data_IF_208966659372
#
_entry.id   IF_208966659372
#
_cell.length_a   1.000
_cell.length_b   1.000
_cell.length_c   1.000
_cell.angle_alpha   90.00
_cell.angle_beta   90.00
_cell.angle_gamma   90.00
#
_symmetry.space_group_name_H-M   'P 1'
#
loop_
_entity.id
_entity.type
_entity.pdbx_description
1 polymer ?
#
# COMPACT_ATOMS: atom_id res chain seq x y z
N UNK A 1 18.28 -18.30 7.33
CA UNK A 1 19.49 -17.97 7.20
C UNK A 1 19.88 -16.12 6.58
N UNK A 2 18.97 -15.97 6.07
CA UNK A 2 18.84 -14.72 4.91
C UNK A 2 18.07 -13.33 5.97
N UNK A 3 17.38 -13.48 7.22
CA UNK A 3 16.97 -13.30 8.30
C UNK A 3 18.95 -12.31 8.81
N UNK A 4 20.03 -13.41 8.68
CA UNK A 4 20.75 -13.07 9.64
C UNK A 4 21.82 -11.96 9.00
N UNK A 5 21.28 -11.74 7.71
CA UNK A 5 22.01 -10.52 6.85
C UNK A 5 21.15 -9.56 6.46
N UNK A 6 19.86 -9.49 6.76
CA UNK A 6 18.76 -8.04 6.91
C UNK A 6 19.62 -7.27 7.56
N UNK A 7 19.65 -5.90 6.66
CA UNK A 7 19.97 -4.71 7.57
C UNK A 7 19.06 -4.04 7.18
N UNK A 8 18.35 -3.25 8.48
CA UNK A 8 16.91 -2.64 8.20
C UNK A 8 16.96 -1.03 8.38
N UNK A 9 17.19 -0.29 7.51
CA UNK A 9 17.03 1.43 7.50
C UNK A 9 15.57 2.05 7.56
N UNK A 10 15.29 2.83 8.09
CA UNK A 10 14.52 3.66 8.27
C UNK A 10 14.36 4.44 6.78
N UNK A 11 13.12 5.32 6.53
CA UNK A 11 12.60 6.30 5.66
C UNK A 11 13.33 7.51 5.87
N UNK A 12 14.12 8.04 5.15
CA UNK A 12 15.57 9.42 4.48
C UNK A 12 16.66 8.98 5.24
N UNK A 13 16.91 7.84 5.95
CA UNK A 13 18.08 7.32 5.98
C UNK A 13 19.12 6.76 4.53
N UNK A 14 19.80 8.47 4.77
CA UNK A 14 21.27 8.12 3.55
C UNK A 14 22.28 6.84 3.96
N UNK A 15 22.20 5.73 3.71
CA UNK A 15 23.00 4.67 3.56
C UNK A 15 23.87 4.46 2.32
N UNK A 16 25.65 4.29 2.52
CA UNK A 16 26.47 3.81 1.80
C UNK A 16 25.81 2.44 1.66
N UNK A 17 25.62 2.26 0.65
CA UNK A 17 25.67 0.67 0.29
C UNK A 17 26.62 -0.46 -0.64
N UNK A 18 27.31 0.77 -0.84
CA UNK A 18 28.87 0.28 -2.61
C UNK A 18 29.84 1.71 -2.07
N UNK A 19 31.05 1.54 -2.58
CA UNK A 19 31.71 2.65 -2.26
C UNK A 19 31.53 3.97 -2.85
N UNK A 20 30.74 3.91 -4.17
CA UNK A 20 30.10 4.79 -4.96
C UNK A 20 28.51 5.04 -5.03
N UNK A 21 27.81 4.17 -3.88
CA UNK A 21 26.31 4.15 -4.24
C UNK A 21 26.12 4.31 -2.80
N UNK A 22 24.72 5.59 -2.30
CA UNK A 22 24.36 5.44 -1.02
C UNK A 22 22.85 5.38 -1.90
N UNK A 23 22.00 4.47 -0.83
CA UNK A 23 20.58 4.21 -0.81
C UNK A 23 19.82 5.47 0.27
N UNK A 24 18.76 5.97 -0.30
CA UNK A 24 17.32 5.75 0.82
C UNK A 24 16.46 5.79 0.50
N UNK A 25 15.47 5.38 1.42
CA UNK A 25 14.24 4.72 1.23
C UNK A 25 13.58 5.31 1.12
N UNK A 26 12.13 5.68 0.60
CA UNK A 26 11.20 6.66 1.03
C UNK A 26 9.60 6.07 1.19
N UNK A 27 8.63 6.04 1.73
CA UNK A 27 7.10 5.88 1.78
C UNK A 27 6.82 5.69 0.20
N UNK A 28 6.50 4.18 0.12
CA UNK A 28 5.56 4.21 -1.35
C UNK A 28 4.11 4.08 -1.11
N UNK A 29 3.59 4.34 0.47
CA UNK A 29 2.29 4.13 0.48
C UNK A 29 1.40 2.72 -0.34
N UNK A 30 2.44 1.89 -0.21
CA UNK A 30 1.60 0.51 -0.96
C UNK A 30 1.26 -0.58 -0.30
N UNK A 31 1.88 -0.55 1.06
CA UNK A 31 1.77 -1.33 2.14
C UNK A 31 2.46 -1.72 3.18
N UNK A 32 2.50 -1.56 4.42
CA UNK A 32 3.14 -1.57 5.84
C UNK A 32 4.79 -1.62 4.90
N UNK A 33 5.69 -0.78 5.40
CA UNK A 33 7.27 -0.81 4.97
C UNK A 33 7.51 -0.53 3.87
N UNK A 34 6.43 -0.33 2.46
CA UNK A 34 6.71 -0.53 1.18
C UNK A 34 7.64 0.40 0.98
N UNK A 35 8.68 1.06 -0.01
CA UNK A 35 9.66 1.73 0.10
C UNK A 35 9.68 2.12 -1.84
N UNK A 36 9.84 3.45 -1.35
CA UNK A 36 10.46 3.86 -2.68
C UNK A 36 12.15 3.94 -2.93
N UNK A 37 13.16 3.12 -3.50
CA UNK A 37 14.27 3.57 -3.49
C UNK A 37 14.87 4.34 -4.34
N UNK A 38 15.38 5.36 -3.40
CA UNK A 38 16.66 6.27 -4.16
C UNK A 38 18.19 5.77 -4.45
N UNK A 39 18.44 5.88 -5.69
CA UNK A 39 19.89 5.08 -5.32
C UNK A 39 20.92 6.95 -6.11
N UNK A 40 22.19 7.53 -4.95
CA UNK A 40 22.74 8.17 -5.54
C UNK A 40 24.15 7.64 -6.06
N UNK A 41 24.42 7.94 -7.16
CA UNK A 41 25.69 7.37 -8.17
C UNK A 41 26.56 8.34 -7.83
N UNK A 42 27.79 7.41 -7.70
CA UNK A 42 29.06 8.72 -7.32
C UNK A 42 29.06 9.78 -6.89
N UNK A 43 29.69 11.03 -7.19
CA UNK A 43 29.45 12.55 -6.12
C UNK A 43 28.09 13.15 -7.09
N UNK A 44 27.22 12.24 -7.33
CA UNK A 44 26.04 12.64 -7.62
C UNK A 44 26.22 12.46 -9.32
N UNK A 45 26.77 11.67 -9.81
CA UNK A 45 26.76 11.49 -11.45
C UNK A 45 25.70 11.32 -11.92
N UNK A 46 24.55 10.09 -11.46
CA UNK A 46 23.73 10.09 -11.53
C UNK A 46 22.29 9.56 -10.34
N UNK A 47 21.18 9.94 -10.48
CA UNK A 47 20.46 9.22 -9.98
C UNK A 47 19.31 8.78 -10.02
N UNK A 48 19.34 7.41 -9.68
CA UNK A 48 17.76 6.34 -10.16
C UNK A 48 17.19 6.18 -9.24
N UNK A 49 15.61 6.11 -9.42
CA UNK A 49 14.39 5.72 -8.51
C UNK A 49 13.77 4.67 -8.72
N UNK A 50 13.77 3.59 -8.19
CA UNK A 50 13.12 2.20 -8.61
C UNK A 50 11.49 2.92 -7.66
N UNK A 51 10.32 2.91 -7.87
CA UNK A 51 9.59 3.01 -7.17
C UNK A 51 8.49 2.00 -6.37
N UNK A 52 9.19 0.86 -6.56
CA UNK A 52 8.08 -0.49 -6.51
C UNK A 52 7.03 -0.53 -6.88
N UNK A 53 6.08 -1.03 -5.93
CA UNK A 53 4.59 -0.80 -5.86
C UNK A 53 4.08 0.28 -5.35
N UNK A 54 3.33 1.56 -5.45
CA UNK A 54 3.34 2.44 -5.58
C UNK A 54 1.70 2.94 -5.18
N UNK A 55 1.25 3.52 -4.20
CA UNK A 55 -0.30 3.99 -4.39
C UNK A 55 0.23 5.84 -3.67
N UNK A 56 -0.20 6.47 -5.12
CA UNK A 56 0.33 7.92 -5.37
C UNK A 56 -0.68 8.66 -3.86
N UNK A 57 -2.11 8.69 -3.64
CA UNK A 57 -2.73 9.08 -2.50
C UNK A 57 -3.19 8.76 -1.92
N UNK A 58 -3.52 8.70 -0.37
CA UNK A 58 -3.59 8.85 0.96
C UNK A 58 -4.38 7.84 1.22
N UNK A 59 -4.42 6.55 1.86
CA UNK A 59 -5.26 5.57 2.19
C UNK A 59 -5.87 5.72 3.52
N UNK A 60 -6.85 5.39 3.96
CA UNK A 60 -7.19 4.95 5.61
C UNK A 60 -6.00 4.26 6.12
N UNK A 61 -4.95 3.91 5.71
CA UNK A 61 -3.65 3.37 6.51
C UNK A 61 -2.28 4.17 6.27
N UNK A 62 -1.99 4.56 5.16
CA UNK A 62 -0.60 5.13 5.29
C UNK A 62 -1.06 6.39 3.70
N UNK A 63 0.18 7.04 4.40
CA UNK A 63 0.12 8.55 3.09
C UNK A 63 0.44 7.98 1.75
N UNK A 64 0.30 8.85 0.85
CA UNK A 64 0.90 8.62 -0.46
C UNK A 64 2.21 8.70 -0.83
N UNK A 65 2.64 8.12 -2.08
CA UNK A 65 4.00 8.01 -2.12
C UNK A 65 4.71 8.87 -2.11
N UNK A 66 6.03 8.90 -1.70
CA UNK A 66 6.71 10.31 -1.64
C UNK A 66 7.04 10.05 -2.90
N UNK A 67 7.44 11.71 -3.92
CA UNK A 67 8.17 11.76 -4.90
C UNK A 67 8.93 13.33 -4.57
N UNK A 68 9.48 13.32 -3.71
CA UNK A 68 9.77 14.58 -3.42
C UNK A 68 11.72 14.32 -3.11
N UNK A 69 12.66 14.33 -4.32
CA UNK A 69 13.55 13.88 -4.24
C UNK A 69 14.82 15.13 -4.74
N UNK A 70 16.19 14.95 -3.94
CA UNK A 70 16.91 16.04 -4.56
C UNK A 70 17.27 16.35 -6.23
N UNK A 71 17.09 14.58 -6.57
CA UNK A 71 18.05 14.47 -8.17
C UNK A 71 17.31 13.44 -8.55
N UNK A 72 16.50 13.41 -9.38
CA UNK A 72 16.49 11.78 -10.12
C UNK A 72 16.62 12.35 -11.86
N UNK A 73 17.58 11.33 -12.66
CA UNK A 73 17.83 11.22 -13.98
C UNK A 73 17.17 10.19 -14.08
N UNK A 74 16.38 8.92 -13.86
CA UNK A 74 16.29 8.07 -14.54
C UNK A 74 14.68 7.90 -13.20
N UNK A 75 13.52 7.50 -13.57
CA UNK A 75 12.66 7.08 -12.77
C UNK A 75 12.13 5.67 -13.25
N UNK A 76 12.55 3.94 -12.89
CA UNK A 76 11.79 2.87 -12.73
C UNK A 76 10.95 2.47 -12.44
N UNK A 77 9.56 2.81 -13.06
CA UNK A 77 7.97 2.52 -12.29
C UNK A 77 7.11 1.48 -12.49
N UNK A 78 6.41 1.13 -11.76
CA UNK A 78 5.80 0.08 -11.55
C UNK A 78 4.22 0.33 -13.22
N UNK A 79 4.02 -0.80 -13.49
CA UNK A 79 2.50 -0.05 -14.52
C UNK A 79 1.36 -1.06 -14.68
N UNK A 80 1.05 -1.60 -13.12
CA UNK A 80 -0.02 -2.36 -12.76
C UNK A 80 -1.25 -1.67 -13.29
N UNK A 81 -1.72 -0.70 -13.10
CA UNK A 81 -3.00 -0.15 -13.50
C UNK A 81 -2.25 0.99 -15.26
N UNK A 82 -1.24 0.59 -15.92
CA UNK A 82 -0.53 1.85 -16.70
C UNK A 82 -1.25 1.60 -17.80
N UNK A 83 -2.60 1.05 -18.17
CA UNK A 83 -3.33 1.12 -19.57
C UNK A 83 -4.30 2.15 -19.62
N UNK A 84 -4.39 2.60 -21.13
CA UNK A 84 -5.06 4.21 -20.78
C UNK A 84 -6.24 3.80 -20.04
N UNK A 85 -7.29 2.77 -20.00
CA UNK A 85 -8.54 2.38 -19.39
C UNK A 85 -8.65 2.02 -17.70
N UNK A 86 -7.83 1.62 -17.39
CA UNK A 86 -7.61 0.85 -16.41
C UNK A 86 -7.65 2.15 -14.88
N UNK A 87 -8.86 2.83 -14.91
CA UNK A 87 -9.23 3.68 -13.91
C UNK A 87 -9.50 3.09 -12.36
N UNK A 88 -9.27 3.34 -11.60
CA UNK A 88 -9.81 2.95 -10.39
C UNK A 88 -11.28 3.63 -9.71
N UNK A 89 -12.17 3.38 -9.60
CA UNK A 89 -13.01 3.89 -8.79
C UNK A 89 -12.74 4.62 -7.49
N UNK A 90 -13.64 6.45 -7.22
CA UNK A 90 -12.70 6.25 -5.70
C UNK A 90 -13.07 6.08 -4.72
N UNK A 91 -12.18 6.34 -4.11
CA UNK A 91 -12.32 5.33 -2.27
C UNK A 91 -13.55 5.40 -2.43
N UNK A 92 -14.71 6.45 -1.53
CA UNK A 92 -15.70 6.49 -1.34
C UNK A 92 -16.77 6.20 -1.60
N UNK A 93 -16.68 5.71 -2.92
CA UNK A 93 -17.77 4.81 -4.67
C UNK A 93 -17.60 3.38 -4.03
N UNK A 94 -16.11 3.56 -4.07
CA UNK A 94 -15.76 1.80 -3.39
C UNK A 94 -16.17 0.99 -2.65
N UNK A 95 -15.62 1.71 -1.05
CA UNK A 95 -16.11 1.77 -0.05
C UNK A 95 -18.18 1.18 0.29
N UNK A 96 -18.63 2.48 -0.59
CA UNK A 96 -20.35 2.42 -0.72
C UNK A 96 -20.92 1.15 -1.21
N UNK A 97 -19.87 0.75 -2.57
CA UNK A 97 -20.84 0.24 -3.16
C UNK A 97 -20.34 -1.50 -2.31
N UNK A 98 -19.02 -1.72 -1.48
CA UNK A 98 -18.53 -2.83 -0.71
C UNK A 98 -20.01 -3.01 0.20
N UNK A 99 -20.04 -2.49 0.57
CA UNK A 99 -21.45 -1.68 2.00
C UNK A 99 -22.55 -2.61 2.03
N UNK A 100 -22.63 -1.61 0.59
CA UNK A 100 -24.36 -2.30 -0.15
C UNK A 100 -24.27 -3.40 -0.51
N UNK A 101 -23.13 -4.16 -1.32
CA UNK A 101 -23.21 -5.29 -1.07
C UNK A 101 -23.56 -6.64 -0.17
N UNK A 102 -22.51 -6.17 0.58
CA UNK A 102 -22.68 -6.86 2.18
C UNK A 102 -24.08 -6.83 2.92
N UNK A 103 -24.55 -5.62 2.77
CA UNK A 103 -25.78 -5.45 3.31
C UNK A 103 -27.03 -6.58 2.50
N UNK A 104 -27.13 -6.05 1.58
CA UNK A 104 -28.02 -7.11 0.57
C UNK A 104 -27.53 -8.09 0.84
N UNK A 105 -26.48 -8.89 0.65
CA UNK A 105 -25.81 -10.45 1.35
C UNK A 105 -26.45 -11.14 2.78
N UNK A 106 -26.46 -9.65 3.75
CA UNK A 106 -26.45 -9.82 5.01
C UNK A 106 -28.10 -10.25 5.42
N UNK A 107 -29.07 -9.43 4.24
CA UNK A 107 -30.62 -9.30 4.86
C UNK A 107 -31.11 -10.40 3.94
N UNK A 108 -30.58 -11.40 2.67
CA UNK A 108 -30.94 -12.24 2.08
C UNK A 108 -30.31 -13.88 2.80
N UNK A 109 -29.62 -13.89 3.90
CA UNK A 109 -29.32 -14.38 5.17
C UNK A 109 -28.20 -15.13 4.57
N UNK A 110 -27.19 -14.34 3.84
CA UNK A 110 -25.98 -15.11 2.67
C UNK A 110 -24.63 -14.94 3.97
N UNK A 111 -23.41 -15.01 3.20
CA UNK A 111 -22.26 -14.99 3.44
C UNK A 111 -21.59 -14.49 2.71
N UNK A 112 -20.49 -13.34 2.54
CA UNK A 112 -20.17 -12.55 2.15
C UNK A 112 -18.61 -13.09 2.25
N UNK A 113 -17.21 -13.66 0.98
CA UNK A 113 -16.13 -13.97 1.39
C UNK A 113 -15.37 -12.88 0.83
N UNK A 114 -14.48 -12.52 0.92
CA UNK A 114 -13.12 -11.42 0.56
C UNK A 114 -12.29 -12.08 0.13
N UNK A 115 -11.57 -12.54 -0.97
CA UNK A 115 -10.30 -12.87 -0.61
C UNK A 115 -9.20 -11.43 -0.76
N UNK A 116 -8.44 -11.82 0.15
CA UNK A 116 -7.08 -10.69 0.52
C UNK A 116 -5.72 -11.34 1.03
N UNK A 117 -4.92 -10.78 0.96
CA UNK A 117 -3.86 -10.87 1.03
C UNK A 117 -3.79 -10.88 2.75
N UNK A 118 -2.73 -11.59 3.25
CA UNK A 118 -1.88 -11.12 4.59
C UNK A 118 -1.92 -9.38 5.07
N UNK A 119 -1.32 -8.78 4.34
CA UNK A 119 -0.58 -7.49 4.52
C UNK A 119 -1.12 -6.87 2.94
N UNK A 120 -1.37 -5.68 3.60
CA UNK A 120 -2.26 -4.90 2.53
C UNK A 120 -3.61 -4.10 2.70
N UNK A 121 -4.61 -4.59 1.59
CA UNK A 121 -5.99 -4.33 1.18
C UNK A 121 -6.90 -5.09 2.51
N UNK A 122 -6.42 -5.84 3.29
CA UNK A 122 -6.88 -6.88 4.23
C UNK A 122 -7.08 -5.49 5.58
N UNK A 123 -6.11 -5.23 6.15
CA UNK A 123 -6.25 -3.95 6.79
C UNK A 123 -7.42 -2.87 6.81
N UNK A 124 -7.36 -2.30 5.41
CA UNK A 124 -8.07 -1.22 4.79
C UNK A 124 -9.70 -1.62 5.40
N UNK A 125 -9.80 -2.81 4.50
CA UNK A 125 -11.42 -3.16 4.90
C UNK A 125 -11.83 -3.74 6.23
N UNK A 126 -10.69 -3.94 6.90
CA UNK A 126 -11.10 -3.88 8.19
C UNK A 126 -11.84 -2.69 8.82
N UNK A 127 -11.16 -2.03 8.44
CA UNK A 127 -11.30 -0.02 9.31
C UNK A 127 -12.42 0.21 8.55
N UNK A 128 -12.77 0.21 7.34
CA UNK A 128 -13.96 0.27 6.94
C UNK A 128 -15.51 -0.35 7.01
N UNK A 129 -15.30 -1.77 7.31
CA UNK A 129 -16.01 -2.62 8.00
C UNK A 129 -16.29 -2.21 9.54
N UNK A 130 -15.21 -2.03 10.38
CA UNK A 130 -15.36 -1.68 11.88
C UNK A 130 -16.50 -0.51 11.81
N UNK A 131 -16.29 0.69 11.22
CA UNK A 131 -16.62 2.44 10.80
C UNK A 131 -18.14 1.97 10.81
N UNK A 132 -18.22 1.26 9.47
CA UNK A 132 -19.34 1.24 8.83
C UNK A 132 -20.69 0.14 10.07
N UNK A 133 -20.04 -0.64 10.68
CA UNK A 133 -20.81 -1.35 11.72
C UNK A 133 -20.99 -0.46 13.47
N UNK A 134 -20.12 0.43 13.76
CA UNK A 134 -19.81 1.62 14.76
C UNK A 134 -20.67 2.96 14.07
N UNK A 135 -21.30 3.40 13.09
CA UNK A 135 -21.85 3.97 12.40
C UNK A 135 -23.12 3.76 12.23
N UNK A 136 -23.58 2.10 12.57
CA UNK A 136 -24.88 2.09 11.72
C UNK A 136 -25.27 1.59 10.26
N UNK A 137 -24.21 1.74 9.64
CA UNK A 137 -24.20 1.76 7.88
C UNK A 137 -24.22 0.22 8.10
N UNK A 138 -24.26 -0.92 8.77
CA UNK A 138 -23.97 -2.03 8.96
C UNK A 138 -24.44 -2.53 10.10
N UNK A 139 -25.24 -3.99 10.02
CA UNK A 139 -25.59 -4.27 11.53
C UNK A 139 -24.32 -4.56 12.01
N UNK A 140 -23.85 -5.01 13.30
CA UNK A 140 -23.51 -5.54 14.38
C UNK A 140 -23.54 -6.99 13.56
N UNK A 141 -22.15 -7.52 13.38
CA UNK A 141 -22.43 -9.28 12.44
C UNK A 141 -20.93 -10.12 12.71
N UNK A 142 -20.62 -10.72 12.85
CA UNK A 142 -19.28 -11.83 12.91
C UNK A 142 -18.47 -11.62 11.64
N UNK A 143 -17.50 -11.07 12.00
CA UNK A 143 -16.52 -11.34 10.85
C UNK A 143 -15.34 -12.01 10.54
N UNK A 144 -14.91 -13.04 9.93
CA UNK A 144 -13.79 -13.88 10.91
C UNK A 144 -13.04 -13.65 9.53
N UNK A 145 -11.89 -13.63 10.40
CA UNK A 145 -10.30 -13.47 9.72
C UNK A 145 -9.61 -14.78 9.93
N UNK A 146 -9.20 -15.28 8.37
CA UNK A 146 -8.10 -16.59 8.13
C UNK A 146 -7.21 -16.55 7.51
N UNK A 147 -6.13 -17.24 7.78
CA UNK A 147 -4.96 -17.27 7.43
C UNK A 147 -4.00 -16.47 8.10
N UNK A 148 -3.22 -15.59 7.81
CA UNK A 148 -1.95 -14.89 8.44
C UNK A 148 -2.53 -13.55 8.92
N UNK A 149 -4.42 -13.31 8.31
CA UNK A 149 -4.43 -11.86 9.01
C UNK A 149 -4.82 -12.16 10.35
N UNK A 150 -4.48 -11.38 11.45
CA UNK A 150 -5.17 -11.30 12.35
C UNK A 150 -5.50 -9.88 13.27
#
# INVERSE_FOLDING_TARGET
EELKHTITLDYGDVTDIAPDIKLTFHNAGHILGSAVSHFHIGDGFHNVVFSGDVHYTDTRLFNGASNDFPRVETLVMESTYGRRDDYQTDQEDSERNLLEIIRETHDRGGKVVIPAFAVGRSQELMLVLEEAMREGDLPTMPIYLDGMIR
#
